data_IF_210998054947
#
_entry.id   IF_210998054947
#
_cell.length_a   1.000
_cell.length_b   1.000
_cell.length_c   1.000
_cell.angle_alpha   90.00
_cell.angle_beta   90.00
_cell.angle_gamma   90.00
#
_symmetry.space_group_name_H-M   'P 1'
#
loop_
_entity.id
_entity.type
_entity.pdbx_description
1 polymer ?
#
# COMPACT_ATOMS: atom_id res chain seq x y z
N UNK A 1 28.07 -37.96 -1.11
CA UNK A 1 28.04 -37.05 0.10
C UNK A 1 28.72 -35.72 -0.43
N UNK A 2 28.20 -34.28 -1.14
CA UNK A 2 29.20 -33.46 -1.46
C UNK A 2 28.31 -32.19 -1.84
N UNK A 3 27.40 -31.92 -1.80
CA UNK A 3 26.74 -30.86 -2.22
C UNK A 3 26.42 -29.90 -1.40
N UNK A 4 26.50 -30.05 -0.02
CA UNK A 4 26.22 -29.22 0.77
C UNK A 4 27.39 -27.23 0.95
N UNK A 5 28.79 -28.01 0.65
CA UNK A 5 29.63 -26.88 0.54
C UNK A 5 29.33 -25.65 -0.83
N UNK A 6 29.06 -26.09 -1.85
CA UNK A 6 28.90 -24.53 -2.83
C UNK A 6 27.63 -24.36 -2.38
N UNK A 7 26.48 -24.26 -2.00
CA UNK A 7 25.37 -23.46 -1.34
C UNK A 7 25.47 -22.39 -0.67
N UNK A 8 26.32 -22.88 0.20
CA UNK A 8 27.19 -21.57 1.47
C UNK A 8 28.18 -20.59 1.05
N UNK A 9 28.57 -21.27 -0.36
CA UNK A 9 29.63 -20.66 -0.67
C UNK A 9 28.57 -19.14 -1.48
N UNK A 10 27.63 -19.06 -1.73
CA UNK A 10 26.58 -18.69 -2.43
C UNK A 10 25.64 -17.44 -1.57
N UNK A 11 25.34 -17.94 -0.23
CA UNK A 11 24.49 -17.48 0.43
C UNK A 11 26.11 -15.83 1.48
N UNK A 12 27.49 -16.37 1.16
CA UNK A 12 28.68 -15.63 1.55
C UNK A 12 28.52 -13.50 0.93
N UNK A 13 28.01 -13.90 -0.59
CA UNK A 13 27.93 -12.68 -1.38
C UNK A 13 26.35 -12.09 -1.39
N UNK A 14 25.53 -12.20 -0.34
CA UNK A 14 24.61 -11.84 -0.09
C UNK A 14 24.67 -10.30 0.72
N UNK A 15 25.22 -8.89 0.09
CA UNK A 15 25.71 -7.64 0.49
C UNK A 15 24.43 -7.33 1.07
N UNK A 16 24.52 -7.47 2.04
CA UNK A 16 23.54 -6.52 3.18
C UNK A 16 23.31 -5.52 2.79
N UNK A 17 22.27 -4.92 1.94
CA UNK A 17 21.88 -3.51 1.73
C UNK A 17 22.20 -2.53 3.59
N UNK A 18 23.09 -1.78 3.34
CA UNK A 18 22.65 -0.52 4.30
C UNK A 18 22.02 0.38 4.09
N UNK A 19 20.78 0.45 5.37
CA UNK A 19 19.77 1.39 5.49
C UNK A 19 20.38 2.52 5.56
N UNK A 20 19.83 3.62 5.19
CA UNK A 20 20.23 4.94 5.60
C UNK A 20 18.69 5.45 5.69
N UNK A 21 18.96 6.12 7.31
CA UNK A 21 17.99 6.93 7.90
C UNK A 21 17.99 8.78 7.40
N UNK A 22 17.59 9.18 7.46
CA UNK A 22 17.25 10.87 7.52
C UNK A 22 16.32 11.49 8.18
N UNK A 23 16.71 12.48 8.56
CA UNK A 23 16.02 13.57 9.17
C UNK A 23 14.93 14.37 8.09
N UNK A 24 14.34 14.50 7.66
CA UNK A 24 13.48 15.31 6.42
C UNK A 24 12.59 15.97 7.19
N UNK A 25 12.29 17.32 6.75
CA UNK A 25 11.42 17.79 6.64
C UNK A 25 9.87 17.67 6.07
N UNK A 26 8.53 17.27 7.17
CA UNK A 26 7.27 16.99 7.12
C UNK A 26 6.69 17.07 5.66
N UNK A 27 6.76 17.90 5.35
CA UNK A 27 6.68 18.63 3.73
C UNK A 27 7.50 17.38 2.39
N UNK A 28 9.02 17.55 2.55
CA UNK A 28 9.42 16.79 1.80
C UNK A 28 9.25 15.23 1.89
N UNK A 29 8.62 14.85 3.23
CA UNK A 29 8.38 13.42 3.23
C UNK A 29 6.87 13.08 3.22
N UNK A 30 5.92 14.17 2.72
CA UNK A 30 4.89 14.07 2.38
C UNK A 30 4.75 14.12 0.56
N UNK A 31 5.68 14.97 0.28
CA UNK A 31 5.84 15.06 -1.23
C UNK A 31 6.42 13.66 -1.92
N UNK A 32 7.20 13.09 -1.13
CA UNK A 32 8.48 12.06 -1.43
C UNK A 32 7.20 10.30 -1.56
N UNK A 33 5.98 10.51 -0.75
CA UNK A 33 5.41 9.50 -0.26
C UNK A 33 3.70 9.81 -1.31
N UNK A 34 3.60 10.93 -2.02
CA UNK A 34 2.42 11.35 -2.70
C UNK A 34 3.06 10.81 -4.05
N UNK A 35 4.23 11.20 -4.05
CA UNK A 35 4.58 11.09 -6.04
C UNK A 35 4.59 9.47 -5.96
N UNK A 36 5.05 8.70 -5.26
CA UNK A 36 5.42 7.27 -4.84
C UNK A 36 3.99 6.37 -4.97
N UNK A 37 2.73 6.84 -4.48
CA UNK A 37 1.42 6.69 -4.50
C UNK A 37 0.86 6.79 -6.04
N UNK A 38 1.18 8.00 -6.59
CA UNK A 38 1.19 8.62 -7.70
C UNK A 38 2.05 7.61 -8.72
N UNK A 39 2.74 7.07 -8.58
CA UNK A 39 3.68 6.59 -9.69
C UNK A 39 3.73 5.18 -9.48
N UNK A 40 2.66 4.40 -8.18
CA UNK A 40 2.50 3.19 -8.53
C UNK A 40 4.42 2.35 -7.29
N UNK A 41 4.33 3.40 -6.56
CA UNK A 41 5.66 3.24 -6.44
C UNK A 41 5.67 2.77 -5.06
N UNK A 42 7.11 2.45 -3.94
CA UNK A 42 6.96 2.46 -2.88
C UNK A 42 7.81 3.42 -2.68
N UNK A 43 7.68 4.17 -1.47
CA UNK A 43 8.26 5.22 -1.08
C UNK A 43 10.52 4.38 -1.07
N UNK A 44 11.09 3.80 -0.84
CA UNK A 44 12.04 3.29 -1.24
C UNK A 44 12.64 3.41 -2.99
N UNK A 45 11.33 2.90 -3.80
CA UNK A 45 11.69 2.90 -5.32
C UNK A 45 11.56 4.17 -5.99
N UNK A 46 10.60 4.87 -5.07
CA UNK A 46 10.32 6.72 -5.29
C UNK A 46 12.25 7.09 -5.18
N UNK A 47 12.49 6.94 -4.03
CA UNK A 47 14.16 7.17 -3.70
C UNK A 47 15.05 6.83 -4.71
N UNK A 48 14.97 5.32 -4.47
CA UNK A 48 16.06 4.78 -5.75
C UNK A 48 15.68 5.65 -7.00
N UNK A 49 14.94 6.10 -7.98
CA UNK A 49 14.27 6.42 -9.02
C UNK A 49 14.95 8.21 -8.72
N UNK A 50 14.72 8.59 -8.04
CA UNK A 50 15.32 9.91 -7.80
C UNK A 50 16.51 10.24 -7.76
N UNK A 51 17.35 9.14 -7.22
CA UNK A 51 18.63 8.57 -7.17
C UNK A 51 19.46 8.09 -8.50
N UNK A 52 18.47 7.74 -9.19
CA UNK A 52 19.07 7.37 -10.92
C UNK A 52 19.17 5.90 -11.00
N UNK A 53 18.81 4.92 -9.33
CA UNK A 53 19.28 3.25 -9.47
C UNK A 53 18.02 2.54 -10.15
N UNK A 54 18.38 1.64 -10.30
CA UNK A 54 17.62 0.75 -10.34
C UNK A 54 16.22 0.24 -9.47
N UNK A 55 15.13 0.46 -9.92
CA UNK A 55 14.05 -0.16 -9.47
C UNK A 55 13.55 -1.49 -8.93
N UNK A 56 13.39 -2.10 -8.15
CA UNK A 56 13.74 -3.49 -7.36
C UNK A 56 12.23 -4.43 -8.11
N UNK A 57 11.23 -3.48 -7.57
CA UNK A 57 10.09 -3.85 -7.31
C UNK A 57 9.04 -4.03 -8.60
N UNK A 58 8.22 -4.29 -8.49
CA UNK A 58 7.05 -4.46 -9.67
C UNK A 58 6.25 -3.77 -8.98
N UNK A 59 5.33 -2.84 -9.86
CA UNK A 59 4.18 -1.84 -9.41
C UNK A 59 3.54 -2.49 -8.18
N UNK A 60 3.40 -1.49 -7.34
CA UNK A 60 2.59 -1.71 -6.02
C UNK A 60 1.21 -1.64 -6.31
N UNK A 61 0.38 -2.25 -6.09
CA UNK A 61 -1.26 -1.67 -6.36
C UNK A 61 -1.72 -1.41 -4.98
N UNK A 62 -1.78 -0.04 -4.86
CA UNK A 62 -2.45 1.13 -3.86
C UNK A 62 -4.07 0.20 -3.39
N UNK A 63 -3.80 -0.12 -2.32
CA UNK A 63 -5.16 -0.67 -2.31
C UNK A 63 -5.79 0.20 -0.77
N UNK A 64 -6.80 0.65 -1.02
CA UNK A 64 -8.16 0.85 0.62
C UNK A 64 -9.08 -0.14 1.17
N UNK A 65 -8.38 -0.36 2.42
CA UNK A 65 -9.02 -1.16 2.87
C UNK A 65 -8.98 -0.74 4.49
N UNK A 66 -10.49 -1.35 5.26
CA UNK A 66 -10.49 -0.59 6.70
C UNK A 66 -11.33 -1.64 7.14
N UNK A 67 -11.33 -2.12 8.28
CA UNK A 67 -12.64 -3.28 9.11
C UNK A 67 -13.44 -2.66 9.69
N UNK A 68 -14.42 -3.20 9.64
CA UNK A 68 -15.79 -3.08 10.19
C UNK A 68 -16.17 -4.27 10.71
N UNK A 69 -16.87 -4.24 12.02
CA UNK A 69 -17.39 -5.07 13.12
C UNK A 69 -18.55 -5.68 12.05
N UNK A 70 -19.56 -6.70 13.08
CA UNK A 70 -21.04 -6.75 12.75
C UNK A 70 -21.32 -5.74 12.83
N UNK A 71 -21.43 -5.06 14.24
CA UNK A 71 -22.19 -4.02 14.99
C UNK A 71 -22.29 -2.46 13.51
N UNK A 72 -20.78 -2.45 13.12
CA UNK A 72 -21.00 -1.20 12.12
C UNK A 72 -21.08 -1.41 11.07
N UNK A 73 -21.28 -2.72 10.31
CA UNK A 73 -21.98 -3.61 9.07
C UNK A 73 -23.65 -3.16 9.11
N UNK A 74 -23.84 -3.79 10.34
CA UNK A 74 -25.46 -3.26 10.53
C UNK A 74 -26.06 -2.15 10.82
N UNK A 75 -25.33 -1.45 11.09
CA UNK A 75 -25.63 0.56 11.41
C UNK A 75 -25.47 0.61 9.55
N UNK A 76 -24.51 1.02 9.08
CA UNK A 76 -24.16 0.72 7.72
C UNK A 76 -25.56 0.53 6.67
N UNK A 77 -26.11 -0.94 7.15
CA UNK A 77 -27.03 -1.82 6.38
C UNK A 77 -28.27 -0.62 7.19
N UNK A 78 -28.48 -0.54 7.73
CA UNK A 78 -29.89 0.67 8.15
C UNK A 78 -29.75 1.90 7.73
N UNK A 79 -29.00 2.91 7.61
CA UNK A 79 -28.35 4.09 6.89
C UNK A 79 -28.51 3.50 5.42
N UNK A 80 -27.65 2.66 4.60
CA UNK A 80 -27.96 2.51 3.42
C UNK A 80 -29.50 1.57 2.85
N UNK A 81 -30.51 1.39 3.90
CA UNK A 81 -31.72 1.25 3.67
C UNK A 81 -31.12 -0.64 2.82
N UNK A 82 -30.74 -0.89 3.50
CA UNK A 82 -29.86 -2.57 2.73
C UNK A 82 -30.67 -4.14 3.78
N UNK A 83 -31.51 -4.57 3.59
CA UNK A 83 -32.19 -5.34 3.88
C UNK A 83 -31.27 -6.69 4.72
N UNK A 84 -31.67 -7.69 5.78
CA UNK A 84 -30.84 -8.44 6.27
C UNK A 84 -28.96 -8.41 6.46
N UNK A 85 -28.82 -6.93 6.69
CA UNK A 85 -27.28 -6.48 6.39
C UNK A 85 -26.45 -7.30 6.00
N UNK A 86 -26.97 -6.92 4.16
CA UNK A 86 -26.20 -8.23 3.20
C UNK A 86 -24.92 -7.33 3.49
N UNK A 87 -23.38 -8.16 3.56
CA UNK A 87 -22.57 -7.73 4.23
C UNK A 87 -21.81 -6.74 2.12
N UNK A 88 -22.14 -7.76 0.91
CA UNK A 88 -21.74 -7.64 0.07
C UNK A 88 -22.38 -5.99 -0.74
N UNK A 89 -23.59 -5.99 -0.65
CA UNK A 89 -24.49 -4.84 -0.49
C UNK A 89 -23.82 -3.44 -0.02
N UNK A 90 -23.85 -3.41 1.39
CA UNK A 90 -23.01 -2.78 2.42
C UNK A 90 -21.48 -2.16 1.72
N UNK A 91 -20.96 -3.53 1.49
CA UNK A 91 -19.66 -2.97 0.66
C UNK A 91 -19.98 -2.15 -0.37
N UNK A 92 -20.64 -2.60 -1.46
CA UNK A 92 -21.07 -1.89 -2.42
C UNK A 92 -21.37 -0.22 -2.55
N UNK A 93 -22.44 -0.29 -1.51
CA UNK A 93 -22.71 1.46 -1.02
C UNK A 93 -21.25 2.24 -0.59
N UNK A 94 -20.87 0.96 0.15
CA UNK A 94 -19.21 2.02 0.71
C UNK A 94 -18.54 2.35 -0.56
N UNK A 95 -18.61 1.80 -1.58
CA UNK A 95 -17.47 1.96 -2.40
C UNK A 95 -18.14 3.20 -3.06
N UNK A 96 -19.34 2.92 -3.71
CA UNK A 96 -19.95 4.13 -4.29
C UNK A 96 -19.75 5.56 -3.52
N UNK A 97 -20.23 5.20 -2.25
CA UNK A 97 -20.19 6.57 -1.20
C UNK A 97 -18.68 7.35 -1.56
N UNK A 98 -17.95 6.58 -1.65
CA UNK A 98 -16.05 6.99 -1.52
C UNK A 98 -15.75 7.47 -2.77
N UNK A 99 -16.32 6.72 -4.01
CA UNK A 99 -15.90 7.23 -5.85
C UNK A 99 -16.86 8.68 -5.49
N UNK A 100 -18.32 9.30 -4.99
CA UNK A 100 -19.60 10.04 -4.84
C UNK A 100 -18.72 11.15 -4.29
N UNK A 101 -17.92 10.79 -2.72
CA UNK A 101 -17.19 11.96 -2.08
C UNK A 101 -15.89 12.45 -2.66
N UNK A 102 -15.57 11.80 -3.52
CA UNK A 102 -14.24 12.38 -4.48
C UNK A 102 -14.27 13.16 -5.69
N UNK A 103 -15.59 12.98 -5.90
CA UNK A 103 -16.00 13.93 -6.90
C UNK A 103 -16.84 14.94 -6.63
N UNK A 104 -17.47 15.04 -5.73
CA UNK A 104 -17.71 16.38 -5.05
C UNK A 104 -16.27 17.37 -4.36
N UNK A 105 -15.42 16.75 -3.98
CA UNK A 105 -14.55 17.66 -3.24
C UNK A 105 -13.35 18.20 -3.98
N UNK A 106 -13.50 17.27 -5.44
CA UNK A 106 -12.73 18.15 -6.96
C UNK A 106 -13.32 19.05 -7.31
#
# INVERSE_FOLDING_TARGET
MTDNKNAWKKQEKAVRATQLAFDLSSEVQKFIKKSAIDEELTPSDMIRRILGLEIKSKKTRQRLSFNLSDEEIALLAERFDIPNADKRLVKQRVADLLIEHVKETK
#
